data_IF_052944180618
#
_entry.id   IF_052944180618
#
_cell.length_a   1.000
_cell.length_b   1.000
_cell.length_c   1.000
_cell.angle_alpha   90.00
_cell.angle_beta   90.00
_cell.angle_gamma   90.00
#
_symmetry.space_group_name_H-M   'P 1'
#
loop_
_entity.id
_entity.type
_entity.pdbx_description
1 polymer ?
#
# COMPACT_ATOMS: atom_id res chain seq x y z
N UNK A 1 -38.00 -50.89 37.48
CA UNK A 1 -37.36 -49.70 37.66
C UNK A 1 -36.18 -50.27 36.83
N UNK A 2 -36.74 -49.26 35.65
CA UNK A 2 -35.40 -49.05 34.22
C UNK A 2 -35.39 -50.06 33.40
N UNK A 3 -35.86 -50.20 32.49
CA UNK A 3 -36.08 -49.26 31.16
C UNK A 3 -34.54 -48.48 30.48
N UNK A 4 -34.49 -49.63 29.53
CA UNK A 4 -33.37 -49.36 28.56
C UNK A 4 -33.24 -50.19 27.31
N UNK A 5 -34.30 -49.99 26.40
CA UNK A 5 -34.89 -49.79 25.11
C UNK A 5 -33.11 -48.70 24.70
N UNK A 6 -32.71 -49.58 23.46
CA UNK A 6 -31.80 -49.20 22.42
C UNK A 6 -32.46 -49.53 21.26
N UNK A 7 -33.62 -47.91 21.11
CA UNK A 7 -34.01 -48.27 19.51
C UNK A 7 -33.36 -47.23 19.10
N UNK A 8 -32.97 -47.48 17.84
CA UNK A 8 -32.90 -46.94 16.64
C UNK A 8 -32.00 -45.36 16.39
N UNK A 9 -31.18 -45.21 16.29
CA UNK A 9 -30.93 -44.00 15.64
C UNK A 9 -30.02 -44.41 14.56
N UNK A 10 -29.80 -45.00 13.75
CA UNK A 10 -29.42 -44.67 12.45
C UNK A 10 -29.79 -44.21 11.40
N UNK A 11 -29.90 -43.19 11.82
CA UNK A 11 -30.71 -41.90 10.56
C UNK A 11 -29.45 -41.62 9.43
N UNK A 12 -29.84 -41.97 8.37
CA UNK A 12 -30.01 -41.96 7.25
C UNK A 12 -28.91 -40.47 6.99
N UNK A 13 -27.61 -40.87 6.05
CA UNK A 13 -26.80 -40.20 5.63
C UNK A 13 -27.33 -40.43 4.62
N UNK A 14 -28.45 -40.26 3.72
CA UNK A 14 -28.75 -40.19 2.46
C UNK A 14 -28.39 -38.74 2.16
N UNK A 15 -28.06 -38.67 0.35
CA UNK A 15 -27.54 -37.81 0.20
C UNK A 15 -29.45 -36.93 -0.51
N UNK A 16 -29.75 -36.52 0.08
CA UNK A 16 -30.82 -36.29 -0.29
C UNK A 16 -30.51 -35.42 -1.16
N UNK A 17 -30.75 -35.84 -2.60
CA UNK A 17 -30.63 -35.22 -3.69
C UNK A 17 -31.97 -34.73 -4.17
N UNK A 18 -32.82 -33.76 -3.19
CA UNK A 18 -34.00 -32.55 -3.55
C UNK A 18 -33.42 -31.96 -5.22
N UNK A 19 -33.68 -32.13 -6.29
CA UNK A 19 -33.50 -31.36 -7.30
C UNK A 19 -34.08 -30.44 -7.03
N UNK A 20 -34.24 -29.15 -5.78
CA UNK A 20 -34.62 -27.97 -5.72
C UNK A 20 -34.49 -27.03 -6.97
N UNK A 21 -35.05 -26.66 -7.43
CA UNK A 21 -35.27 -25.90 -8.80
C UNK A 21 -35.29 -24.44 -8.25
N UNK A 22 -34.95 -24.00 -7.06
CA UNK A 22 -34.47 -22.84 -6.44
C UNK A 22 -33.84 -22.77 -5.83
N UNK A 23 -32.80 -21.69 -5.37
CA UNK A 23 -31.82 -21.44 -4.35
C UNK A 23 -32.39 -21.59 -2.56
N UNK A 24 -31.82 -22.09 -1.90
CA UNK A 24 -32.40 -21.79 -0.57
C UNK A 24 -32.85 -20.79 -0.39
N UNK A 25 -33.69 -20.31 -0.01
CA UNK A 25 -34.44 -18.87 0.52
C UNK A 25 -33.79 -18.95 2.41
N UNK A 26 -33.70 -18.03 2.95
CA UNK A 26 -33.54 -17.56 4.08
C UNK A 26 -33.82 -16.18 4.52
N UNK A 27 -33.42 -16.27 5.95
CA UNK A 27 -34.32 -15.02 6.46
C UNK A 27 -33.24 -13.78 7.13
N UNK A 28 -33.26 -13.15 7.63
CA UNK A 28 -31.74 -11.96 7.65
C UNK A 28 -31.24 -12.38 8.95
N UNK A 29 -31.68 -12.79 9.90
CA UNK A 29 -31.16 -13.46 11.21
C UNK A 29 -30.25 -14.77 10.31
N UNK A 30 -30.81 -15.79 9.70
CA UNK A 30 -29.83 -16.75 9.61
C UNK A 30 -29.13 -16.81 8.81
N UNK A 31 -29.26 -15.62 7.55
CA UNK A 31 -28.17 -14.78 6.61
C UNK A 31 -27.19 -14.88 7.63
N UNK A 32 -27.05 -13.74 8.97
CA UNK A 32 -26.25 -13.01 9.51
C UNK A 32 -25.70 -14.10 10.20
N UNK A 33 -26.30 -15.47 11.16
CA UNK A 33 -25.67 -16.45 11.59
C UNK A 33 -24.88 -17.34 10.47
N UNK A 34 -25.22 -17.55 9.42
CA UNK A 34 -24.18 -18.18 8.08
C UNK A 34 -23.02 -17.16 7.85
N UNK A 35 -23.26 -15.53 7.83
CA UNK A 35 -22.04 -15.11 7.78
C UNK A 35 -21.24 -15.39 8.96
N UNK A 36 -21.48 -15.22 10.02
CA UNK A 36 -20.78 -15.26 11.37
C UNK A 36 -19.91 -16.82 11.68
N UNK A 37 -20.79 -17.91 11.35
CA UNK A 37 -20.44 -19.58 11.36
C UNK A 37 -19.44 -20.15 10.21
N UNK A 38 -19.90 -19.52 8.64
CA UNK A 38 -19.29 -19.92 7.58
C UNK A 38 -18.72 -19.06 7.42
N UNK A 39 -17.12 -19.79 6.63
CA UNK A 39 -16.21 -18.98 5.70
C UNK A 39 -16.56 -18.84 4.64
N UNK A 40 -17.54 -19.03 3.76
CA UNK A 40 -18.23 -18.84 2.71
C UNK A 40 -19.15 -18.87 2.48
N UNK A 41 -20.02 -17.09 2.43
CA UNK A 41 -21.85 -17.38 1.56
C UNK A 41 -21.69 -16.81 0.49
N UNK A 42 -22.05 -17.08 -0.53
CA UNK A 42 -22.86 -16.55 -2.20
C UNK A 42 -24.18 -16.38 -1.55
N UNK A 43 -24.83 -14.91 -1.28
CA UNK A 43 -26.55 -14.36 -1.33
C UNK A 43 -26.37 -13.99 -2.68
N UNK A 44 -27.75 -14.30 -2.69
CA UNK A 44 -28.22 -13.55 -4.07
C UNK A 44 -29.73 -12.71 -3.26
N UNK A 45 -29.41 -11.69 -2.86
CA UNK A 45 -30.27 -10.29 -3.02
C UNK A 45 -31.62 -10.38 -4.09
N UNK A 46 -32.44 -10.61 -3.71
CA UNK A 46 -33.58 -10.43 -4.51
C UNK A 46 -34.95 -9.96 -4.08
N UNK A 47 -35.92 -9.54 -4.98
CA UNK A 47 -37.23 -9.35 -5.07
C UNK A 47 -38.02 -10.25 -5.65
N UNK A 48 -39.73 -10.02 -5.93
CA UNK A 48 -40.46 -10.65 -6.03
C UNK A 48 -40.71 -9.95 -7.67
N UNK A 49 -41.08 -10.64 -8.71
CA UNK A 49 -42.10 -10.04 -9.82
C UNK A 49 -40.09 -9.27 -10.62
N UNK A 50 -39.21 -9.75 -10.53
CA UNK A 50 -38.57 -9.57 -11.18
C UNK A 50 -37.62 -10.57 -11.89
N UNK A 51 -37.50 -10.33 -13.18
CA UNK A 51 -36.68 -10.86 -14.80
C UNK A 51 -35.24 -11.18 -14.16
N UNK A 52 -34.82 -10.34 -14.03
CA UNK A 52 -33.47 -9.71 -13.87
C UNK A 52 -32.85 -10.62 -12.57
N UNK A 53 -33.68 -10.85 -11.52
CA UNK A 53 -33.52 -11.89 -10.55
C UNK A 53 -33.38 -13.18 -10.99
N UNK A 54 -34.70 -13.10 -11.64
CA UNK A 54 -34.95 -15.13 -11.68
C UNK A 54 -33.55 -15.26 -13.09
N UNK A 55 -32.93 -14.38 -13.80
CA UNK A 55 -32.09 -14.64 -14.36
C UNK A 55 -30.54 -15.12 -13.32
N UNK A 56 -30.28 -14.26 -12.76
CA UNK A 56 -29.43 -14.55 -11.57
C UNK A 56 -29.15 -15.73 -10.92
N UNK A 57 -30.98 -16.13 -10.44
CA UNK A 57 -30.67 -17.40 -9.88
C UNK A 57 -30.42 -18.50 -10.65
N UNK A 58 -31.11 -18.78 -12.10
CA UNK A 58 -30.72 -19.89 -12.76
C UNK A 58 -29.32 -19.81 -13.41
N UNK A 59 -28.26 -18.93 -13.77
CA UNK A 59 -27.06 -18.92 -13.28
C UNK A 59 -26.42 -19.44 -12.14
N UNK A 60 -26.45 -19.13 -11.15
CA UNK A 60 -26.40 -19.25 -10.00
C UNK A 60 -26.47 -20.67 -9.70
N UNK A 61 -27.72 -21.42 -9.87
CA UNK A 61 -28.26 -23.14 -9.91
C UNK A 61 -27.44 -24.04 -10.65
N UNK A 62 -26.74 -23.18 -12.28
CA UNK A 62 -26.22 -23.82 -12.58
C UNK A 62 -24.68 -24.26 -12.43
N UNK A 63 -24.01 -23.26 -11.36
CA UNK A 63 -23.25 -23.27 -10.67
C UNK A 63 -23.07 -23.63 -9.37
N UNK A 64 -24.04 -24.25 -8.74
CA UNK A 64 -23.88 -24.19 -7.62
C UNK A 64 -23.38 -25.42 -6.87
N UNK A 65 -23.11 -26.39 -7.52
CA UNK A 65 -22.32 -28.11 -7.42
C UNK A 65 -21.19 -27.37 -7.18
N UNK A 66 -20.42 -26.68 -8.31
CA UNK A 66 -19.38 -26.34 -8.44
C UNK A 66 -18.82 -25.52 -7.44
N UNK A 67 -19.98 -24.39 -6.74
CA UNK A 67 -19.90 -23.44 -6.05
C UNK A 67 -19.19 -24.09 -4.55
N UNK A 68 -19.97 -24.92 -4.31
CA UNK A 68 -19.72 -25.91 -3.23
C UNK A 68 -18.94 -27.22 -3.32
N UNK A 69 -18.48 -27.68 -4.15
CA UNK A 69 -17.23 -28.49 -4.18
C UNK A 69 -16.21 -28.03 -4.20
N UNK A 70 -16.00 -26.41 -4.75
CA UNK A 70 -14.56 -25.77 -4.84
C UNK A 70 -14.59 -24.98 -3.88
N UNK A 71 -15.61 -24.13 -3.38
CA UNK A 71 -14.98 -23.37 -2.51
C UNK A 71 -15.84 -23.62 -0.67
N UNK A 72 -16.72 -25.02 -0.87
CA UNK A 72 -17.57 -25.35 0.72
C UNK A 72 -18.10 -23.99 1.05
N UNK A 73 -18.98 -23.27 -0.26
CA UNK A 73 -19.65 -22.31 0.27
C UNK A 73 -21.06 -22.71 0.20
N UNK A 74 -22.02 -21.68 1.36
CA UNK A 74 -23.47 -21.86 1.25
C UNK A 74 -23.92 -20.77 0.35
N UNK A 75 -24.85 -21.27 -0.95
CA UNK A 75 -25.72 -20.61 -2.16
C UNK A 75 -26.87 -20.30 -1.45
N UNK A 76 -27.47 -19.06 -1.18
CA UNK A 76 -28.61 -18.85 -0.54
C UNK A 76 -29.26 -17.68 -1.78
N UNK A 77 -30.39 -17.33 -0.98
CA UNK A 77 -31.36 -15.95 -1.69
C UNK A 77 -31.85 -15.48 -0.51
N UNK A 78 -32.13 -14.25 -0.55
CA UNK A 78 -32.82 -13.84 0.28
C UNK A 78 -33.99 -12.27 -0.32
N UNK A 79 -35.16 -12.79 -0.09
CA UNK A 79 -36.16 -11.74 -0.47
C UNK A 79 -36.39 -10.27 -0.15
N UNK A 80 -36.65 -9.25 -0.15
CA UNK A 80 -36.84 -7.96 0.07
C UNK A 80 -36.21 -7.97 0.96
N UNK A 81 -35.01 -8.10 1.55
CA UNK A 81 -34.52 -7.80 2.64
C UNK A 81 -33.48 -6.19 2.59
N UNK A 82 -33.74 -5.67 3.98
CA UNK A 82 -33.21 -4.11 4.08
C UNK A 82 -31.54 -4.31 3.88
N UNK A 83 -30.93 -5.40 4.08
CA UNK A 83 -29.47 -5.88 4.34
C UNK A 83 -28.68 -5.57 3.18
N UNK A 84 -29.53 -5.14 1.78
CA UNK A 84 -29.17 -4.96 0.77
C UNK A 84 -28.28 -4.10 0.74
N UNK A 85 -28.82 -2.90 1.41
CA UNK A 85 -28.42 -1.28 1.28
C UNK A 85 -27.04 -1.18 1.64
N UNK A 86 -27.01 -2.31 2.54
CA UNK A 86 -25.24 -2.16 3.66
C UNK A 86 -24.20 -2.33 1.90
N UNK A 87 -24.54 -3.39 1.38
CA UNK A 87 -23.35 -4.13 0.10
C UNK A 87 -24.02 -3.04 -1.19
N UNK A 88 -25.15 -3.12 -1.41
CA UNK A 88 -25.15 -2.42 -2.67
C UNK A 88 -26.57 -1.16 -1.85
N UNK A 89 -26.49 0.17 -2.69
CA UNK A 89 -26.90 1.14 -1.99
C UNK A 89 -28.31 0.98 -4.07
N UNK A 90 -27.84 0.42 -4.75
CA UNK A 90 -28.69 0.63 -5.83
C UNK A 90 -29.60 -0.21 -6.02
N UNK A 91 -30.21 -1.01 -4.72
CA UNK A 91 -31.54 -1.94 -4.64
C UNK A 91 -31.32 -3.36 -5.75
N UNK A 92 -32.18 -4.43 -5.26
CA UNK A 92 -31.92 -5.98 -5.97
C UNK A 92 -32.72 -5.57 -7.38
N UNK A 93 -31.97 -6.73 -7.85
CA UNK A 93 -30.76 -7.78 -7.46
C UNK A 93 -29.61 -7.51 -6.98
N UNK A 94 -28.90 -7.75 -6.22
CA UNK A 94 -27.67 -7.90 -5.66
C UNK A 94 -26.36 -9.26 -5.39
N UNK A 95 -25.83 -10.08 -6.18
CA UNK A 95 -25.04 -10.86 -5.54
C UNK A 95 -23.72 -10.35 -4.88
N UNK A 96 -23.77 -10.91 -3.73
CA UNK A 96 -22.58 -11.10 -2.95
C UNK A 96 -21.75 -12.32 -2.08
N UNK A 97 -20.33 -12.08 -2.20
CA UNK A 97 -19.90 -13.32 -1.69
C UNK A 97 -19.26 -12.86 -0.45
N UNK A 98 -19.64 -13.04 0.81
CA UNK A 98 -19.14 -13.26 1.69
C UNK A 98 -17.85 -14.24 1.82
N UNK A 99 -17.01 -13.74 2.38
CA UNK A 99 -15.53 -14.30 2.65
C UNK A 99 -14.72 -14.00 4.13
N UNK A 100 -14.98 -14.68 4.75
CA UNK A 100 -14.66 -14.48 6.66
C UNK A 100 -15.54 -13.30 7.10
N UNK A 101 -16.30 -12.85 6.67
CA UNK A 101 -16.93 -12.03 6.90
C UNK A 101 -16.51 -10.80 6.19
N UNK A 102 -16.07 -10.41 5.40
CA UNK A 102 -16.08 -9.44 3.79
C UNK A 102 -16.68 -9.75 3.20
N UNK A 103 -17.75 -8.68 2.49
CA UNK A 103 -18.23 -8.95 1.43
C UNK A 103 -17.51 -8.60 0.20
N UNK A 104 -18.21 -9.66 -0.80
CA UNK A 104 -17.67 -9.14 -1.91
C UNK A 104 -18.58 -8.77 -2.88
N UNK A 105 -19.27 -7.56 -3.71
CA UNK A 105 -20.11 -7.45 -4.34
C UNK A 105 -20.13 -7.53 -5.91
N UNK A 106 -20.77 -8.75 -6.58
CA UNK A 106 -20.21 -8.97 -7.83
C UNK A 106 -21.47 -7.81 -8.86
N UNK A 107 -20.32 -7.74 -9.77
CA UNK A 107 -20.07 -6.46 -10.94
C UNK A 107 -20.22 -6.54 -11.88
N UNK A 108 -19.86 -8.12 -12.67
CA UNK A 108 -19.43 -8.14 -13.39
C UNK A 108 -20.54 -8.62 -14.60
N UNK A 109 -20.18 -9.16 -15.55
CA UNK A 109 -21.98 -9.55 -16.42
C UNK A 109 -22.54 -11.26 -16.14
N UNK A 110 -23.43 -11.48 -15.88
CA UNK A 110 -24.17 -12.20 -15.23
C UNK A 110 -24.46 -13.58 -16.41
N UNK A 111 -23.24 -14.33 -15.87
CA UNK A 111 -22.78 -15.33 -16.35
C UNK A 111 -21.88 -16.71 -15.40
N UNK A 112 -23.01 -17.56 -15.70
CA UNK A 112 -22.00 -19.13 -14.73
C UNK A 112 -20.66 -18.91 -14.61
N UNK A 113 -19.74 -18.90 -16.04
CA UNK A 113 -18.69 -19.40 -15.74
C UNK A 113 -17.48 -18.05 -14.94
N UNK A 114 -18.07 -16.70 -15.36
CA UNK A 114 -17.78 -15.43 -15.00
C UNK A 114 -17.91 -15.47 -13.68
N UNK A 115 -19.08 -15.94 -12.70
CA UNK A 115 -19.90 -15.55 -11.61
C UNK A 115 -18.51 -17.00 -10.74
N UNK A 116 -18.31 -17.50 -11.37
CA UNK A 116 -17.72 -19.03 -10.53
C UNK A 116 -16.14 -18.73 -10.42
N UNK A 117 -15.86 -18.47 -11.71
CA UNK A 117 -14.27 -17.99 -11.92
C UNK A 117 -13.89 -16.66 -10.73
N UNK A 118 -15.03 -15.63 -11.02
CA UNK A 118 -14.57 -14.67 -10.07
C UNK A 118 -14.58 -14.46 -8.23
N UNK A 119 -15.66 -15.52 -8.31
CA UNK A 119 -15.38 -16.04 -6.60
C UNK A 119 -14.08 -17.06 -6.39
N UNK A 120 -14.03 -18.07 -7.27
CA UNK A 120 -12.52 -18.86 -7.44
C UNK A 120 -11.57 -18.16 -6.69
N UNK A 121 -11.47 -16.85 -7.59
CA UNK A 121 -10.34 -15.97 -7.86
C UNK A 121 -10.02 -14.80 -6.56
N UNK A 122 -11.08 -14.81 -6.20
CA UNK A 122 -11.01 -13.74 -5.12
C UNK A 122 -11.75 -14.34 -3.94
N UNK A 123 -10.64 -15.48 -2.96
CA UNK A 123 -11.30 -16.52 -2.10
C UNK A 123 -10.74 -15.49 -0.88
N UNK A 124 -9.99 -14.87 -1.08
CA UNK A 124 -9.17 -13.99 -0.38
C UNK A 124 -9.82 -12.34 -0.62
N UNK A 125 -10.25 -11.75 0.58
CA UNK A 125 -10.04 -10.16 0.33
C UNK A 125 -8.86 -9.49 -0.53
N UNK A 126 -9.16 -9.04 -1.33
CA UNK A 126 -7.88 -7.94 -1.71
C UNK A 126 -7.39 -6.83 -1.28
N UNK A 127 -8.12 -5.99 -0.70
CA UNK A 127 -7.86 -4.65 -0.42
C UNK A 127 -7.03 -4.83 0.68
N UNK A 128 -6.26 -4.45 0.92
CA UNK A 128 -4.83 -3.83 1.95
C UNK A 128 -5.52 -3.21 2.82
N UNK A 129 -5.37 -3.50 4.10
CA UNK A 129 -5.18 -2.21 5.26
C UNK A 129 -4.11 -1.42 5.54
N UNK A 130 -4.08 -0.25 5.66
CA UNK A 130 -2.95 0.42 5.65
C UNK A 130 -3.33 1.26 7.06
N UNK A 131 -2.01 1.25 7.32
CA UNK A 131 -2.14 2.04 8.92
C UNK A 131 -0.68 3.39 8.64
N UNK A 132 -0.81 3.93 10.05
CA UNK A 132 0.46 5.33 10.10
C UNK A 132 2.03 4.28 9.90
N UNK A 133 2.32 3.17 10.24
CA UNK A 133 3.64 2.33 10.45
C UNK A 133 3.44 1.68 9.16
N UNK A 134 2.67 0.99 8.34
CA UNK A 134 2.72 0.48 7.29
C UNK A 134 2.50 1.18 5.95
N UNK A 135 2.02 2.36 5.87
CA UNK A 135 1.87 2.99 4.73
C UNK A 135 2.89 3.50 3.42
N UNK A 136 4.16 4.29 4.45
CA UNK A 136 5.10 4.67 3.23
C UNK A 136 6.46 3.18 3.00
N UNK A 137 5.74 2.61 3.94
CA UNK A 137 6.94 0.92 3.67
C UNK A 137 6.61 0.55 2.20
N UNK A 138 4.77 -0.27 2.44
CA UNK A 138 4.39 -0.49 1.50
C UNK A 138 4.12 0.14 0.42
N UNK A 139 3.59 1.79 0.40
CA UNK A 139 2.88 2.32 -0.81
C UNK A 139 4.47 2.66 -1.60
N UNK A 140 5.65 3.08 -0.46
CA UNK A 140 6.53 4.17 -1.43
C UNK A 140 6.48 5.54 -2.16
N UNK A 141 4.89 6.21 -1.26
CA UNK A 141 4.25 6.75 -2.33
C UNK A 141 5.10 8.44 -2.45
N UNK A 142 5.86 8.82 -1.20
CA UNK A 142 6.33 10.03 -1.35
C UNK A 142 7.80 9.85 -1.95
N UNK A 143 8.56 8.73 -2.32
CA UNK A 143 9.75 8.24 -3.21
C UNK A 143 9.14 8.51 -4.58
N UNK A 144 8.85 8.11 -4.55
CA UNK A 144 8.13 7.77 -6.09
C UNK A 144 8.50 6.64 -6.94
N UNK A 145 9.12 6.02 -6.19
CA UNK A 145 9.11 4.03 -6.53
C UNK A 145 7.83 3.48 -5.92
N UNK A 146 6.94 3.26 -6.51
CA UNK A 146 6.11 2.97 -5.67
C UNK A 146 6.09 1.78 -6.04
N UNK A 147 5.60 0.55 -5.34
CA UNK A 147 5.85 -0.53 -5.41
C UNK A 147 4.07 -0.99 -6.59
N UNK A 148 4.08 -0.41 -7.33
CA UNK A 148 2.81 -0.31 -8.01
C UNK A 148 2.21 0.63 -8.16
N UNK A 149 1.20 1.00 -8.86
CA UNK A 149 0.18 2.13 -8.42
C UNK A 149 -0.75 1.68 -7.51
N UNK A 150 -1.12 2.46 -6.75
CA UNK A 150 -2.07 2.57 -5.55
C UNK A 150 -3.69 2.82 -5.42
N UNK A 151 -4.41 2.70 -5.23
CA UNK A 151 -5.56 3.09 -4.99
C UNK A 151 -6.26 3.34 -3.48
N UNK A 152 -6.07 4.35 -2.94
CA UNK A 152 -6.38 4.08 -1.36
C UNK A 152 -7.68 4.65 -0.91
N UNK A 153 -8.56 4.22 -0.30
CA UNK A 153 -9.81 4.38 0.23
C UNK A 153 -9.42 5.04 1.58
N UNK A 154 -9.67 6.09 2.45
CA UNK A 154 -9.81 7.08 3.37
C UNK A 154 -11.33 6.72 4.28
N UNK A 155 -10.95 5.55 4.99
CA UNK A 155 -12.50 5.75 5.48
C UNK A 155 -12.81 5.87 7.43
N UNK A 156 -13.33 5.85 7.67
CA UNK A 156 -14.08 5.88 8.92
C UNK A 156 -15.57 4.46 10.03
N UNK A 157 -14.97 4.15 10.82
CA UNK A 157 -15.61 3.50 11.54
C UNK A 157 -17.24 4.08 11.96
N UNK A 158 -17.34 5.42 11.93
CA UNK A 158 -18.37 6.38 12.46
C UNK A 158 -19.21 6.44 11.13
N UNK A 159 -18.43 6.43 10.36
CA UNK A 159 -19.57 7.04 8.76
C UNK A 159 -20.54 5.79 8.32
N UNK A 160 -21.35 5.48 8.66
CA UNK A 160 -22.14 4.90 7.43
C UNK A 160 -21.99 5.08 6.32
N UNK A 161 -21.85 5.76 5.51
CA UNK A 161 -21.69 5.63 3.31
C UNK A 161 -20.44 4.93 3.67
N UNK A 162 -19.17 5.35 4.64
CA UNK A 162 -17.74 4.42 4.08
C UNK A 162 -17.85 2.71 4.48
N UNK A 163 -18.97 2.11 5.49
CA UNK A 163 -19.14 1.10 5.50
C UNK A 163 -20.01 0.69 4.44
N UNK A 164 -21.09 0.98 3.77
CA UNK A 164 -21.67 0.79 2.51
C UNK A 164 -20.66 0.58 0.87
N UNK A 165 -19.76 0.88 1.83
CA UNK A 165 -18.46 1.36 0.41
C UNK A 165 -18.10 -0.28 0.86
N UNK A 166 -17.74 -0.55 1.34
CA UNK A 166 -16.99 -2.12 1.71
C UNK A 166 -16.83 -3.35 0.45
N UNK A 167 -18.54 -3.89 0.31
CA UNK A 167 -18.79 -4.21 -0.83
C UNK A 167 -18.36 -4.18 -1.92
N UNK A 168 -18.29 -2.77 -2.51
CA UNK A 168 -18.03 -2.34 -3.75
C UNK A 168 -16.65 -1.84 -3.79
N UNK A 169 -15.86 -2.10 -2.82
CA UNK A 169 -14.73 -1.46 -2.52
C UNK A 169 -13.36 -2.84 -3.03
N UNK A 170 -14.01 -3.90 -2.23
CA UNK A 170 -14.02 -5.21 -2.77
C UNK A 170 -13.65 -5.90 -4.42
N UNK A 171 -15.40 -5.26 -4.70
CA UNK A 171 -15.42 -5.34 -6.18
C UNK A 171 -14.63 -5.19 -7.04
N UNK A 172 -13.96 -3.07 -6.26
CA UNK A 172 -12.88 -2.62 -7.25
C UNK A 172 -11.61 -3.37 -7.08
N UNK A 173 -10.99 -3.90 -6.17
CA UNK A 173 -10.03 -4.83 -5.62
C UNK A 173 -9.96 -5.88 -6.81
N UNK A 174 -11.09 -6.74 -6.61
CA UNK A 174 -11.01 -7.76 -7.37
C UNK A 174 -10.67 -7.80 -9.36
N UNK A 175 -12.07 -6.66 -9.63
CA UNK A 175 -11.35 -6.22 -11.16
C UNK A 175 -10.28 -5.67 -11.11
N UNK A 176 -9.31 -5.01 -10.29
CA UNK A 176 -8.26 -4.51 -10.47
C UNK A 176 -6.96 -4.90 -10.09
N UNK A 177 -6.99 -6.15 -9.72
CA UNK A 177 -5.84 -6.78 -8.87
C UNK A 177 -5.14 -7.59 -9.35
N UNK A 178 -4.91 -7.33 -10.89
CA UNK A 178 -3.67 -7.66 -11.58
C UNK A 178 -3.32 -6.17 -12.31
N UNK A 179 -3.48 -5.24 -12.28
CA UNK A 179 -3.15 -4.08 -12.54
C UNK A 179 -3.29 -2.69 -11.34
N UNK A 180 -3.44 -3.11 -10.40
CA UNK A 180 -2.54 -1.86 -9.52
C UNK A 180 -3.09 -2.25 -7.85
N UNK A 181 -2.47 -2.16 -6.88
CA UNK A 181 -2.87 -2.20 -5.47
C UNK A 181 -4.15 -1.36 -4.51
N UNK A 182 -4.94 -2.09 -4.42
CA UNK A 182 -5.93 -1.69 -4.30
C UNK A 182 -5.88 -1.59 -2.32
N UNK A 183 -6.26 -0.43 -1.87
CA UNK A 183 -6.14 -0.30 -0.16
C UNK A 183 -7.16 0.28 0.66
N UNK A 184 -6.98 0.58 1.65
CA UNK A 184 -7.87 1.31 2.76
C UNK A 184 -7.01 1.81 3.94
N UNK A 185 -7.36 2.65 4.31
CA UNK A 185 -7.14 3.53 5.64
C UNK A 185 -7.94 4.31 6.34
N UNK A 186 -8.07 3.74 7.99
CA UNK A 186 -8.80 4.29 8.69
C UNK A 186 -8.20 5.83 9.01
N UNK A 187 -8.92 6.32 8.89
CA UNK A 187 -8.77 7.71 9.28
C UNK A 187 -8.66 8.88 10.98
N UNK A 188 -9.73 7.91 11.81
CA UNK A 188 -9.72 8.08 12.98
C UNK A 188 -9.14 7.05 14.10
N UNK A 189 -8.21 6.21 13.15
CA UNK A 189 -7.77 5.29 14.27
C UNK A 189 -6.47 5.02 13.99
N UNK A 190 -6.18 3.98 13.29
CA UNK A 190 -4.27 3.58 12.88
C UNK A 190 -4.22 4.10 11.03
N UNK A 191 -4.65 5.13 10.66
CA UNK A 191 -4.15 6.01 9.87
C UNK A 191 -4.37 7.25 10.25
N UNK A 192 -4.52 7.66 11.50
CA UNK A 192 -4.80 9.07 11.45
C UNK A 192 -3.53 10.15 11.47
N UNK A 193 -2.45 9.95 11.37
CA UNK A 193 -1.19 10.95 11.41
C UNK A 193 -0.94 10.72 9.40
N UNK A 194 -1.11 9.89 8.99
CA UNK A 194 -1.41 9.26 7.21
C UNK A 194 -2.45 10.42 6.83
N UNK A 195 -3.62 9.65 7.05
CA UNK A 195 -5.12 10.77 6.61
C UNK A 195 -4.64 12.71 6.68
N UNK A 196 -4.30 13.17 8.47
CA UNK A 196 -3.65 13.98 8.47
C UNK A 196 -2.63 14.96 7.12
N UNK A 197 -1.53 14.06 6.90
CA UNK A 197 -0.70 14.09 6.19
C UNK A 197 -1.00 14.39 4.81
N UNK A 198 -2.13 13.91 4.58
CA UNK A 198 -3.12 13.56 2.70
C UNK A 198 -4.03 14.88 2.94
N UNK A 199 -4.00 15.49 3.72
CA UNK A 199 -4.95 16.76 4.31
C UNK A 199 -6.52 16.36 4.19
N UNK A 200 -6.72 14.64 4.40
CA UNK A 200 -8.03 14.05 4.54
C UNK A 200 -8.87 14.18 5.91
N UNK A 201 -9.86 15.43 6.13
CA UNK A 201 -10.69 15.77 6.97
C UNK A 201 -11.85 15.15 6.99
N UNK A 202 -12.50 14.38 5.93
CA UNK A 202 -13.99 14.05 5.18
C UNK A 202 -13.87 12.60 5.22
N UNK A 203 -14.34 11.55 5.07
CA UNK A 203 -14.41 10.40 5.17
C UNK A 203 -16.09 9.95 4.17
N UNK A 204 -16.46 9.34 2.99
CA UNK A 204 -15.06 8.54 2.64
C UNK A 204 -14.60 9.47 1.67
N UNK A 205 -13.06 9.18 1.43
CA UNK A 205 -12.05 9.75 -0.02
C UNK A 205 -10.97 8.79 -0.17
N UNK A 206 -11.70 9.21 -1.67
CA UNK A 206 -10.36 8.20 -2.21
C UNK A 206 -9.19 9.18 -3.17
N UNK A 207 -8.07 8.47 -3.31
CA UNK A 207 -6.56 8.92 -3.27
C UNK A 207 -5.61 7.97 -4.37
N UNK A 208 -5.49 8.32 -5.57
CA UNK A 208 -4.80 7.57 -6.47
C UNK A 208 -3.45 8.03 -6.37
N UNK A 209 -2.34 7.23 -6.22
CA UNK A 209 -1.11 7.20 -6.09
C UNK A 209 -0.29 6.48 -7.23
N UNK A 210 0.27 7.45 -8.36
CA UNK A 210 1.05 6.75 -9.40
C UNK A 210 2.25 7.83 -9.42
N UNK A 211 3.62 7.55 -9.30
CA UNK A 211 4.82 8.32 -9.65
C UNK A 211 5.35 9.08 -8.99
N UNK A 212 5.17 9.07 -7.68
CA UNK A 212 4.94 10.34 -6.70
C UNK A 212 3.90 11.84 -6.85
N UNK A 213 2.85 11.36 -7.24
CA UNK A 213 1.57 12.02 -7.84
C UNK A 213 0.57 10.92 -7.06
N UNK A 214 -0.21 11.96 -6.51
CA UNK A 214 -1.45 11.76 -6.11
C UNK A 214 -2.92 12.54 -6.73
N UNK A 215 -3.37 11.80 -6.95
CA UNK A 215 -4.87 12.42 -7.53
C UNK A 215 -6.02 11.56 -6.68
N UNK A 216 -6.96 13.26 -6.53
CA UNK A 216 -7.90 12.59 -5.71
C UNK A 216 -9.56 12.56 -6.27
N UNK A 217 -10.02 11.34 -6.09
CA UNK A 217 -11.68 11.19 -6.77
C UNK A 217 -12.67 12.31 -6.48
N UNK A 218 -12.99 12.97 -6.88
CA UNK A 218 -14.10 14.40 -7.07
C UNK A 218 -15.67 14.00 -7.58
N UNK A 219 -15.64 12.71 -8.04
CA UNK A 219 -16.77 12.23 -8.62
C UNK A 219 -17.83 11.91 -7.48
N UNK A 220 -19.74 12.32 -7.60
CA UNK A 220 -20.48 12.10 -7.07
C UNK A 220 -21.00 10.77 -7.10
N UNK A 221 -20.89 10.09 -8.08
CA UNK A 221 -20.79 8.65 -7.73
C UNK A 221 -19.57 7.59 -7.16
N UNK A 222 -20.31 6.80 -6.79
CA UNK A 222 -19.32 5.75 -5.89
C UNK A 222 -20.01 4.50 -6.16
N UNK A 223 -19.92 4.42 -7.77
CA UNK A 223 -20.41 2.87 -8.22
C UNK A 223 -18.90 2.50 -8.55
N UNK A 224 -19.08 0.81 -8.32
CA UNK A 224 -17.97 0.18 -8.82
C UNK A 224 -17.27 0.44 -10.51
N UNK A 225 -17.99 0.81 -10.86
CA UNK A 225 -17.82 1.47 -12.55
C UNK A 225 -16.96 2.38 -12.56
N UNK A 226 -17.61 3.38 -11.86
CA UNK A 226 -17.17 4.51 -12.10
C UNK A 226 -15.60 4.80 -11.52
N UNK A 227 -15.23 3.90 -9.89
CA UNK A 227 -13.94 4.12 -9.15
C UNK A 227 -13.16 3.22 -10.50
N UNK A 228 -13.67 1.95 -10.82
CA UNK A 228 -12.48 1.14 -12.16
C UNK A 228 -12.06 2.30 -13.11
N UNK A 229 -13.00 2.87 -13.76
CA UNK A 229 -12.68 3.84 -14.53
C UNK A 229 -11.95 5.28 -14.73
N UNK A 230 -11.97 5.30 -13.19
CA UNK A 230 -11.31 6.67 -12.90
C UNK A 230 -9.94 6.28 -12.17
N UNK A 231 -9.62 5.23 -11.59
CA UNK A 231 -8.37 4.55 -11.73
C UNK A 231 -7.73 4.07 -13.01
N UNK A 232 -7.99 3.50 -13.96
CA UNK A 232 -7.68 3.34 -15.20
C UNK A 232 -7.54 4.40 -15.88
N UNK A 233 -8.25 5.14 -16.41
CA UNK A 233 -7.63 6.35 -17.39
C UNK A 233 -8.24 7.52 -16.76
N UNK A 234 -9.43 8.11 -15.83
CA UNK A 234 -10.35 9.19 -15.56
C UNK A 234 -9.45 9.80 -15.22
N UNK A 235 -8.28 9.90 -14.17
CA UNK A 235 -7.51 10.36 -13.10
C UNK A 235 -6.58 11.18 -13.93
N UNK A 236 -6.15 11.29 -15.52
CA UNK A 236 -5.69 12.27 -16.20
C UNK A 236 -6.33 13.35 -16.22
N UNK A 237 -8.05 13.48 -16.21
CA UNK A 237 -8.65 14.56 -17.05
C UNK A 237 -9.45 14.44 -16.03
N UNK A 238 -9.49 13.87 -14.72
CA UNK A 238 -10.99 14.75 -13.97
C UNK A 238 -10.43 15.03 -12.85
N UNK A 239 -8.93 14.72 -12.31
CA UNK A 239 -8.39 15.22 -11.25
C UNK A 239 -7.19 16.00 -11.43
N UNK A 240 -7.02 16.78 -11.05
CA UNK A 240 -5.66 17.58 -10.32
C UNK A 240 -4.31 17.37 -10.16
N UNK A 241 -3.64 16.87 -10.60
CA UNK A 241 -2.46 16.50 -10.41
C UNK A 241 -1.59 17.65 -9.34
N UNK A 242 -1.26 16.54 -7.75
CA UNK A 242 -0.96 16.94 -6.28
C UNK A 242 0.44 16.25 -6.51
N UNK A 243 1.24 16.65 -5.83
CA UNK A 243 2.40 16.03 -5.58
C UNK A 243 2.26 15.82 -3.92
N UNK A 244 3.12 14.05 -3.80
CA UNK A 244 2.61 13.39 -2.42
C UNK A 244 4.02 14.05 -1.43
N UNK A 245 2.77 14.68 -0.43
CA UNK A 245 3.64 15.12 0.78
C UNK A 245 4.86 14.24 0.85
N UNK A 246 5.89 14.38 1.77
CA UNK A 246 6.43 13.88 2.30
C UNK A 246 6.48 13.44 3.79
N UNK A 247 6.24 12.16 4.15
CA UNK A 247 6.09 12.33 5.72
C UNK A 247 7.19 12.88 6.51
N UNK A 248 6.96 13.63 7.85
CA UNK A 248 7.56 14.05 8.65
C UNK A 248 8.73 13.50 9.63
N UNK A 249 10.00 13.46 9.10
CA UNK A 249 11.17 12.42 9.76
C UNK A 249 10.68 13.04 10.91
N UNK A 250 11.66 12.08 12.20
CA UNK A 250 12.81 12.65 13.38
C UNK A 250 13.31 13.01 13.33
N UNK A 251 14.14 13.53 11.93
CA UNK A 251 14.89 14.11 11.51
C UNK A 251 14.81 15.54 11.13
N UNK A 252 13.37 16.14 11.32
CA UNK A 252 13.40 16.83 10.31
C UNK A 252 13.11 17.53 11.40
N UNK A 253 12.35 17.69 12.21
CA UNK A 253 12.26 17.73 13.75
C UNK A 253 13.40 18.71 14.21
N UNK A 254 14.56 17.85 14.42
CA UNK A 254 15.92 17.97 14.68
C UNK A 254 16.51 18.96 13.70
N UNK A 255 16.75 19.07 12.54
CA UNK A 255 17.29 19.81 11.62
C UNK A 255 16.94 21.52 11.87
N UNK A 256 15.24 21.25 11.46
CA UNK A 256 14.29 22.38 12.15
C UNK A 256 14.88 23.37 13.47
N UNK A 257 15.01 22.60 14.46
CA UNK A 257 15.49 22.67 15.72
C UNK A 257 17.01 23.43 15.69
N UNK A 258 17.89 22.98 15.07
CA UNK A 258 18.93 23.06 14.65
C UNK A 258 19.27 24.33 13.82
N UNK A 259 17.97 24.54 12.89
CA UNK A 259 17.91 25.37 11.97
C UNK A 259 17.58 26.77 12.88
N UNK A 260 16.53 26.56 13.75
CA UNK A 260 16.50 27.57 14.53
C UNK A 260 17.10 28.03 15.43
N UNK A 261 17.93 26.84 16.11
CA UNK A 261 18.72 27.50 17.22
C UNK A 261 20.08 28.16 16.35
N UNK A 262 20.30 28.31 15.36
CA UNK A 262 21.43 29.03 14.21
C UNK A 262 20.80 30.37 14.05
N UNK A 263 19.75 30.74 13.40
CA UNK A 263 18.96 31.59 13.52
C UNK A 263 18.63 32.63 14.85
N UNK A 264 18.57 32.23 15.83
CA UNK A 264 18.63 32.63 17.43
C UNK A 264 20.23 33.01 17.50
N UNK A 265 20.72 32.02 17.36
CA UNK A 265 22.12 32.21 17.81
C UNK A 265 23.24 32.63 16.55
N UNK A 266 22.93 33.66 15.97
CA UNK A 266 23.91 34.23 14.89
C UNK A 266 25.49 34.56 15.13
N UNK A 267 25.53 33.92 16.48
CA UNK A 267 27.24 34.19 16.90
C UNK A 267 27.81 32.71 16.53
N UNK A 268 27.12 31.64 16.61
CA UNK A 268 27.52 30.06 16.25
C UNK A 268 27.87 30.09 15.04
N UNK A 269 26.92 30.64 14.03
CA UNK A 269 27.42 31.21 12.46
C UNK A 269 28.61 31.72 12.20
N UNK A 270 28.73 32.23 13.31
CA UNK A 270 30.33 33.06 13.08
C UNK A 270 31.32 32.58 13.30
N UNK A 271 31.02 31.53 14.63
CA UNK A 271 32.39 30.22 15.16
C UNK A 271 32.32 28.85 14.39
N UNK A 272 31.53 28.54 13.21
CA UNK A 272 31.56 27.95 12.55
C UNK A 272 32.65 28.17 11.20
N UNK A 273 31.95 29.30 10.78
CA UNK A 273 33.13 30.28 9.91
C UNK A 273 34.22 30.34 10.21
N UNK A 274 34.92 30.72 11.52
CA UNK A 274 36.17 30.92 12.03
C UNK A 274 37.24 29.27 12.05
N UNK A 275 36.33 28.61 12.26
CA UNK A 275 36.21 26.90 12.64
C UNK A 275 36.98 26.65 11.15
N UNK A 276 35.99 26.76 10.38
CA UNK A 276 36.19 26.70 8.91
C UNK A 276 37.83 27.34 8.15
N UNK A 277 37.87 28.85 8.83
CA UNK A 277 39.11 29.55 8.21
C UNK A 277 40.49 29.28 8.83
N UNK A 278 40.22 28.41 10.44
CA UNK A 278 41.48 28.16 11.22
C UNK A 278 41.88 27.21 10.34
N UNK A 279 40.88 26.00 10.12
CA UNK A 279 41.18 24.89 9.02
C UNK A 279 41.84 24.99 7.97
N UNK A 280 41.55 25.95 7.04
CA UNK A 280 41.90 26.31 5.63
C UNK A 280 43.12 26.95 6.00
N UNK A 281 43.32 28.03 6.91
CA UNK A 281 45.07 28.47 7.32
C UNK A 281 45.97 27.46 8.04
N UNK A 282 45.32 26.47 8.66
CA UNK A 282 46.64 25.30 9.06
C UNK A 282 46.74 24.20 7.57
N UNK A 283 45.79 24.55 6.91
CA UNK A 283 46.07 23.82 5.64
C UNK A 283 46.74 24.29 4.80
N UNK A 284 46.46 25.78 4.44
CA UNK A 284 47.61 26.74 3.49
C UNK A 284 49.11 26.18 4.30
N UNK A 285 48.81 26.27 5.65
CA UNK A 285 50.72 26.67 6.70
C UNK A 285 51.03 25.07 6.67
N UNK A 286 50.62 23.78 6.23
CA UNK A 286 50.81 22.50 6.42
C UNK A 286 51.40 22.87 4.34
N UNK A 287 50.82 23.46 3.46
CA UNK A 287 51.09 23.12 2.79
C UNK A 287 52.28 24.17 1.98
N UNK A 288 52.14 25.09 2.72
CA UNK A 288 53.89 26.11 2.79
C UNK A 288 54.85 25.36 3.76
N UNK A 289 54.73 24.62 4.70
CA UNK A 289 55.88 24.37 5.37
C UNK A 289 56.54 22.89 4.05
N UNK A 290 55.53 22.07 3.45
CA UNK A 290 55.95 21.49 2.65
C UNK A 290 56.75 22.09 1.35
N UNK A 291 56.40 23.25 0.75
CA UNK A 291 57.02 24.05 -0.50
C UNK A 291 58.09 24.27 0.56
N UNK A 292 58.59 24.89 1.23
CA UNK A 292 59.63 25.21 2.29
C UNK A 292 60.92 23.91 2.27
N UNK A 293 60.26 22.78 2.42
CA UNK A 293 61.03 21.55 2.74
C UNK A 293 62.15 21.47 1.11
N UNK A 294 60.83 21.75 0.11
CA UNK A 294 61.65 21.53 -0.82
C UNK A 294 62.37 21.95 -1.77
N UNK A 295 62.64 23.23 -1.56
CA UNK A 295 63.55 24.36 -1.83
C UNK A 295 64.98 24.21 -1.21
N UNK A 296 64.90 23.71 0.32
CA UNK A 296 66.09 23.74 1.41
C UNK A 296 66.72 22.24 0.63
N UNK A 297 66.10 21.53 -0.46
CA UNK A 297 66.98 20.08 -0.80
C UNK A 297 66.89 20.64 -2.68
N UNK A 298 66.75 21.84 -2.70
CA UNK A 298 67.47 22.46 -4.20
C UNK A 298 68.55 23.07 -3.66
N UNK A 299 68.57 23.78 -3.16
CA UNK A 299 69.81 24.85 -2.48
C UNK A 299 71.11 23.97 -2.77
N UNK A 300 71.18 22.56 -2.09
CA UNK A 300 72.09 21.89 -1.83
C UNK A 300 72.91 20.60 -3.08
N UNK A 301 72.24 21.13 -3.90
CA UNK A 301 72.32 20.38 -5.41
C UNK A 301 72.93 21.33 -6.50
N UNK A 302 72.97 22.52 -6.35
CA UNK A 302 73.33 23.57 -7.20
C UNK A 302 75.02 24.13 -7.19
N UNK A 303 75.65 23.61 -6.19
CA UNK A 303 77.18 24.38 -6.20
C UNK A 303 78.33 22.84 -6.41
N UNK A 304 78.41 22.67 -7.72
CA UNK A 304 79.32 22.08 -7.96
C UNK A 304 80.01 22.68 -9.48
N UNK A 305 80.95 23.28 -9.88
CA UNK A 305 81.74 23.57 -10.89
C UNK A 305 82.68 22.64 -11.99
N UNK A 306 82.75 22.87 -12.82
CA UNK A 306 83.30 21.79 -13.65
C UNK A 306 84.48 22.90 -14.21
N UNK A 307 85.93 22.58 -14.34
CA UNK A 307 87.04 22.85 -15.19
C UNK A 307 87.69 24.14 -16.05
N UNK A 308 88.35 24.68 -15.99
CA UNK A 308 89.62 24.33 -16.61
C UNK A 308 90.43 25.72 -15.96
N UNK A 309 92.04 25.35 -15.52
CA UNK A 309 93.58 26.15 -15.83
C UNK A 309 93.96 27.02 -14.67
N UNK A 310 95.21 27.43 -14.27
CA UNK A 310 96.57 26.47 -14.77
C UNK A 310 97.43 27.00 -13.13
N UNK A 311 98.39 26.08 -12.82
CA UNK A 311 99.83 25.97 -12.44
C UNK A 311 99.90 26.65 -11.05
N UNK A 312 100.66 25.62 -10.09
CA UNK A 312 102.07 25.56 -10.33
C UNK A 312 102.40 23.88 -8.93
N UNK A 313 102.98 23.06 -8.92
CA UNK A 313 103.47 21.91 -8.48
C UNK A 313 104.83 22.24 -6.70
N UNK A 314 105.03 21.64 -6.27
CA UNK A 314 105.07 20.48 -5.55
C UNK A 314 105.07 20.36 -4.14
N UNK A 315 105.05 19.35 -3.55
CA UNK A 315 105.52 18.32 -2.92
C UNK A 315 104.69 17.81 -1.70
N UNK A 316 105.29 16.31 -2.01
CA UNK A 316 105.44 15.15 -1.29
C UNK A 316 104.86 14.83 0.28
N UNK A 317 104.12 14.19 1.18
CA UNK A 317 104.78 12.42 1.18
C UNK A 317 103.11 12.15 1.57
N UNK A 318 103.16 10.67 0.71
CA UNK A 318 103.26 9.09 2.11
C UNK A 318 102.66 9.11 3.02
N UNK A 319 101.52 8.25 3.32
CA UNK A 319 101.85 6.38 3.19
C UNK A 319 100.18 6.08 3.38
N UNK A 320 99.78 4.69 3.01
CA UNK A 320 99.74 3.62 2.98
C UNK A 320 98.35 3.93 4.30
N UNK A 321 97.38 2.66 4.73
CA UNK A 321 96.38 1.45 3.80
C UNK A 321 95.87 0.71 5.38
N UNK A 322 95.07 -0.51 4.88
CA UNK A 322 94.77 -1.17 5.31
C UNK A 322 94.08 -1.21 6.92
N UNK A 323 92.96 -1.51 7.38
CA UNK A 323 92.30 -2.64 6.69
C UNK A 323 90.82 -2.92 7.43
#
# INVERSE_FOLDING_TARGET
MYLSINLIILLCFLPFSYSNNSLEEVDDNEFINLCATEKYVVVLFTKRQCPECENIENELLSVREDLVDSLNAWVVKIYNSNLVQIYSPAKEPALVFMRHGVPLLYSGDINDELILHTFRENKEPNVRELDDSNFEHLTQAASGATTGDWFVLFYSKTCVTSHRLTARWEAVAAALKTRMNIARVNRLDTGAATARRFGVYTTPTFIFFRQGKMYRYQLQSHDVKALIHFATDGYKRIAKSENVPVPKSPFDDLTQLIADYIAENNWVVALGGFCVMIGFALAMRTRKSNSNKSQLKKSKKKDKPKTEENIDKPEKSNTKKSK
#
